data_IF_649784494148
#
_entry.id   IF_649784494148
#
_cell.length_a   1.000
_cell.length_b   1.000
_cell.length_c   1.000
_cell.angle_alpha   90.00
_cell.angle_beta   90.00
_cell.angle_gamma   90.00
#
_symmetry.space_group_name_H-M   'P 1'
#
loop_
_entity.id
_entity.type
_entity.pdbx_description
1 polymer ?
#
# COMPACT_ATOMS: atom_id res chain seq x y z
N UNK A 1 24.93 7.63 2.38
CA UNK A 1 23.28 7.12 2.57
C UNK A 1 23.69 5.72 2.33
N UNK A 2 22.77 5.14 3.29
CA UNK A 2 23.10 3.94 3.61
C UNK A 2 22.24 2.99 2.43
N UNK A 3 23.26 1.44 1.83
CA UNK A 3 22.93 0.78 0.81
C UNK A 3 21.07 0.13 1.73
N UNK A 4 20.05 -0.08 0.57
CA UNK A 4 18.88 -0.65 0.76
C UNK A 4 19.40 -1.78 0.11
N UNK A 5 18.31 -2.90 0.22
CA UNK A 5 18.33 -4.06 0.06
C UNK A 5 16.50 -4.36 0.20
N UNK A 6 16.36 -4.62 -0.37
CA UNK A 6 14.65 -5.70 -0.98
C UNK A 6 14.96 -6.96 -0.57
N UNK A 7 14.21 -7.85 0.61
CA UNK A 7 13.85 -8.65 1.13
C UNK A 7 13.31 -9.86 -0.25
N UNK A 8 13.96 -10.92 -0.41
CA UNK A 8 13.22 -11.60 -1.42
C UNK A 8 13.59 -13.00 -0.86
N UNK A 9 12.58 -13.80 -1.28
CA UNK A 9 12.72 -15.60 -1.23
C UNK A 9 14.35 -16.24 -1.25
N UNK A 10 14.93 -15.25 -2.54
CA UNK A 10 16.32 -15.73 -2.51
C UNK A 10 17.91 -15.19 -2.34
N UNK A 11 17.04 -14.59 -0.99
CA UNK A 11 17.99 -13.62 -0.63
C UNK A 11 17.37 -11.83 -0.90
N UNK A 12 18.49 -11.13 -0.38
CA UNK A 12 18.50 -9.69 -0.49
C UNK A 12 19.03 -9.19 -1.95
N UNK A 13 18.09 -8.61 -2.14
CA UNK A 13 18.32 -7.72 -3.24
C UNK A 13 19.09 -6.02 -3.36
N UNK A 14 20.21 -5.88 -3.85
CA UNK A 14 20.35 -4.63 -3.57
C UNK A 14 20.05 -3.69 -4.09
N UNK A 15 19.29 -2.34 -3.84
CA UNK A 15 18.55 -1.51 -4.50
C UNK A 15 19.91 -0.03 -4.86
N UNK A 16 19.52 -0.26 -6.45
CA UNK A 16 20.27 1.31 -6.76
C UNK A 16 19.77 2.79 -6.28
N UNK A 17 21.16 3.20 -6.06
CA UNK A 17 21.34 4.65 -5.07
C UNK A 17 20.21 5.69 -5.98
N UNK A 18 20.58 5.43 -7.14
CA UNK A 18 19.74 6.11 -7.83
C UNK A 18 18.17 6.17 -7.58
N UNK A 19 17.77 5.13 -7.64
CA UNK A 19 16.05 4.57 -7.09
C UNK A 19 15.65 5.18 -5.62
N UNK A 20 17.10 4.69 -4.97
CA UNK A 20 16.73 5.42 -3.05
C UNK A 20 16.65 6.93 -3.33
N UNK A 21 16.91 7.92 -3.67
CA UNK A 21 17.36 8.73 -3.82
C UNK A 21 15.76 9.44 -4.61
N UNK A 22 15.36 8.98 -5.99
CA UNK A 22 14.42 9.27 -6.46
C UNK A 22 13.04 9.26 -6.04
N UNK A 23 12.45 7.69 -5.23
CA UNK A 23 11.65 7.85 -4.43
C UNK A 23 12.00 8.31 -2.88
N UNK A 24 12.95 8.45 -2.29
CA UNK A 24 12.83 8.47 -1.20
C UNK A 24 12.46 7.73 -0.24
N UNK A 25 13.21 6.12 -0.71
CA UNK A 25 13.04 5.08 -0.11
C UNK A 25 14.21 5.15 1.33
N UNK A 26 13.39 4.61 2.63
CA UNK A 26 13.78 4.44 3.88
C UNK A 26 13.94 2.78 3.98
N UNK A 27 14.33 2.61 5.15
CA UNK A 27 14.66 1.27 5.89
C UNK A 27 13.04 1.19 6.29
N UNK A 28 12.38 -0.21 6.58
CA UNK A 28 11.66 -0.66 7.06
C UNK A 28 9.95 -0.45 5.86
N UNK A 29 10.46 0.60 5.02
CA UNK A 29 9.10 1.09 4.31
C UNK A 29 8.98 -0.55 3.27
N UNK A 30 7.71 -1.16 2.85
CA UNK A 30 7.15 -1.48 1.92
C UNK A 30 7.60 -0.73 0.33
N UNK A 31 8.30 -1.72 -0.41
CA UNK A 31 7.92 -1.46 -2.19
C UNK A 31 6.72 -2.04 -2.76
N UNK A 32 6.32 -0.54 -3.31
CA UNK A 32 5.19 -0.42 -3.73
C UNK A 32 5.01 -1.65 -5.13
N UNK A 33 6.11 -2.19 -5.36
CA UNK A 33 6.32 -2.91 -6.91
C UNK A 33 6.24 -4.13 -6.38
N UNK A 34 6.23 -4.80 -5.24
CA UNK A 34 6.54 -6.09 -4.86
C UNK A 34 5.76 -6.12 -3.35
N UNK A 35 5.56 -5.23 -2.81
CA UNK A 35 5.28 -5.53 -1.28
C UNK A 35 6.39 -6.17 -0.97
N UNK A 36 7.54 -6.04 -1.07
CA UNK A 36 8.89 -6.87 0.08
C UNK A 36 9.32 -5.74 0.83
N UNK A 37 9.74 -6.21 1.59
CA UNK A 37 10.50 -4.92 2.82
C UNK A 37 11.75 -4.69 2.58
N UNK A 38 12.25 -3.46 2.52
CA UNK A 38 12.99 -2.55 2.41
C UNK A 38 14.22 -2.86 3.89
N UNK A 39 15.30 -3.31 3.49
CA UNK A 39 15.95 -3.24 4.89
C UNK A 39 17.68 -2.73 4.55
N UNK A 40 18.22 -2.43 5.49
CA UNK A 40 19.55 -2.14 5.17
C UNK A 40 20.69 -2.86 5.17
N UNK A 41 22.11 -2.47 4.96
CA UNK A 41 22.70 -3.31 4.72
C UNK A 41 23.71 -4.48 5.56
N UNK A 42 23.03 -4.22 6.73
CA UNK A 42 23.13 -5.94 7.75
C UNK A 42 22.07 -6.81 8.36
N UNK A 43 20.76 -6.32 7.13
CA UNK A 43 19.28 -6.71 7.30
C UNK A 43 18.91 -6.25 8.99
N UNK A 44 19.52 -4.96 9.11
CA UNK A 44 19.16 -3.62 9.64
C UNK A 44 17.54 -3.55 9.59
N UNK A 45 16.65 -3.87 10.61
CA UNK A 45 15.29 -3.77 10.16
C UNK A 45 15.01 -2.26 11.32
N UNK A 46 14.63 -1.23 11.11
CA UNK A 46 14.31 -0.61 12.27
C UNK A 46 13.46 -1.29 13.13
N UNK A 47 13.71 -1.66 14.61
CA UNK A 47 13.25 -2.00 15.65
C UNK A 47 11.83 -0.77 16.08
N UNK A 48 11.21 -0.78 15.43
CA UNK A 48 9.56 -0.45 16.16
C UNK A 48 9.18 -1.42 16.55
N UNK A 49 9.94 -1.61 18.16
CA UNK A 49 9.45 -2.11 19.02
C UNK A 49 8.31 -2.44 19.26
N UNK A 50 7.65 -3.56 19.60
CA UNK A 50 5.90 -3.50 19.70
C UNK A 50 5.34 -4.13 18.21
N UNK A 51 4.53 -5.09 18.26
CA UNK A 51 3.95 -6.30 17.55
C UNK A 51 4.16 -7.04 16.47
N UNK A 52 5.52 -7.54 16.49
CA UNK A 52 5.79 -8.77 15.92
C UNK A 52 6.07 -9.70 16.61
N UNK A 53 5.62 -10.00 17.93
CA UNK A 53 5.93 -11.66 18.64
C UNK A 53 4.30 -11.69 18.90
N UNK A 54 4.08 -13.44 18.41
CA UNK A 54 3.30 -14.33 18.67
C UNK A 54 2.28 -13.39 17.51
N UNK A 55 1.67 -14.55 16.40
CA UNK A 55 1.04 -16.07 16.36
C UNK A 55 1.78 -16.86 15.35
N UNK A 56 2.92 -17.66 14.85
CA UNK A 56 2.52 -18.76 14.32
C UNK A 56 2.21 -19.69 15.10
N UNK A 57 1.52 -20.05 15.66
CA UNK A 57 0.19 -21.62 16.47
C UNK A 57 -0.89 -21.34 15.52
N UNK A 58 -0.88 -22.69 15.01
CA UNK A 58 -2.01 -23.33 14.87
C UNK A 58 -3.23 -23.58 15.59
N UNK A 59 -4.52 -23.62 14.68
CA UNK A 59 -5.36 -24.19 15.40
C UNK A 59 -6.51 -23.71 16.84
N UNK A 60 -7.12 -23.02 16.83
CA UNK A 60 -8.24 -22.74 17.75
C UNK A 60 -9.83 -21.88 17.44
N UNK A 61 -10.67 -22.26 17.70
CA UNK A 61 -12.02 -21.96 16.59
C UNK A 61 -12.81 -20.38 17.09
N UNK A 62 -12.91 -20.04 15.96
CA UNK A 62 -14.01 -18.88 16.17
C UNK A 62 -14.25 -18.58 16.74
N UNK A 63 -13.72 -17.11 17.52
CA UNK A 63 -14.36 -16.65 18.42
C UNK A 63 -14.83 -14.93 17.94
N UNK A 64 -15.86 -14.95 17.62
CA UNK A 64 -16.75 -13.81 17.31
C UNK A 64 -16.44 -12.88 18.47
N UNK A 65 -15.35 -11.64 17.93
CA UNK A 65 -15.36 -10.67 18.40
C UNK A 65 -14.81 -9.23 17.35
N UNK A 66 -16.49 -8.24 17.94
CA UNK A 66 -16.72 -7.53 17.07
C UNK A 66 -15.50 -6.31 17.01
N UNK A 67 -14.79 -6.21 16.12
CA UNK A 67 -14.21 -4.89 15.91
C UNK A 67 -15.06 -3.80 14.86
N UNK A 68 -15.38 -2.65 15.69
CA UNK A 68 -16.49 -1.62 14.85
C UNK A 68 -15.51 -1.60 13.68
N UNK A 69 -15.86 -1.96 12.20
CA UNK A 69 -15.61 -1.04 11.53
C UNK A 69 -16.74 -0.15 11.12
N UNK A 70 -15.50 1.21 11.35
CA UNK A 70 -16.16 2.16 10.88
C UNK A 70 -16.41 2.12 9.92
N UNK A 71 -17.64 2.85 9.75
CA UNK A 71 -18.50 2.86 8.26
C UNK A 71 -17.99 3.29 7.43
N UNK A 72 -16.78 3.53 6.74
CA UNK A 72 -16.49 4.29 5.85
C UNK A 72 -17.19 4.31 4.41
N UNK A 73 -18.21 4.80 4.14
CA UNK A 73 -18.96 4.66 3.12
C UNK A 73 -18.36 5.58 2.25
N UNK A 74 -17.26 5.41 1.50
CA UNK A 74 -16.61 6.19 0.55
C UNK A 74 -17.46 6.87 -0.90
N UNK A 75 -18.50 7.43 -0.59
CA UNK A 75 -19.31 7.91 -2.04
C UNK A 75 -18.86 9.06 -2.58
N UNK A 76 -18.57 8.73 -4.07
CA UNK A 76 -18.63 9.65 -4.96
C UNK A 76 -19.40 9.99 -5.89
N UNK A 77 -19.65 11.21 -6.34
CA UNK A 77 -20.96 11.58 -6.81
C UNK A 77 -19.93 11.68 -8.48
N UNK A 78 -20.34 11.47 -9.22
CA UNK A 78 -20.96 12.19 -10.80
C UNK A 78 -21.61 13.32 -11.39
N UNK A 79 -21.73 14.23 -11.74
CA UNK A 79 -22.83 14.99 -12.06
C UNK A 79 -22.42 15.05 -13.94
N UNK A 80 -23.42 14.84 -14.37
CA UNK A 80 -23.81 14.72 -15.30
C UNK A 80 -25.01 15.79 -16.50
N UNK A 81 -24.20 16.68 -17.19
CA UNK A 81 -25.35 17.38 -17.21
C UNK A 81 -26.14 17.52 -19.20
N UNK A 82 -26.99 17.13 -19.26
CA UNK A 82 -27.47 17.10 -20.38
C UNK A 82 -27.93 18.51 -20.69
N UNK A 83 -27.45 18.83 -22.04
CA UNK A 83 -27.60 19.74 -22.97
C UNK A 83 -28.74 19.64 -23.94
N UNK A 84 -29.84 20.14 -23.77
CA UNK A 84 -31.09 19.56 -25.08
C UNK A 84 -30.90 20.44 -26.22
N UNK A 85 -30.11 19.70 -27.27
CA UNK A 85 -30.56 20.07 -28.41
C UNK A 85 -31.92 20.04 -29.08
N UNK A 86 -32.36 21.32 -28.73
CA UNK A 86 -33.80 21.45 -29.42
C UNK A 86 -33.60 21.11 -31.30
N UNK A 87 -34.01 20.21 -31.50
CA UNK A 87 -33.84 20.19 -33.72
C UNK A 87 -34.51 21.49 -34.08
N UNK A 88 -34.07 22.47 -34.56
CA UNK A 88 -34.51 24.20 -35.21
C UNK A 88 -35.48 23.28 -36.42
N UNK A 89 -37.04 22.96 -36.18
CA UNK A 89 -38.02 22.46 -37.26
C UNK A 89 -37.99 24.15 -37.74
N UNK A 90 -37.60 24.62 -38.42
CA UNK A 90 -38.34 25.24 -39.62
C UNK A 90 -39.42 25.16 -40.44
N UNK A 91 -40.49 25.16 -39.62
CA UNK A 91 -41.75 24.90 -40.43
C UNK A 91 -42.19 26.69 -41.15
N UNK A 92 -42.30 26.06 -42.35
CA UNK A 92 -42.53 27.36 -43.37
C UNK A 92 -44.19 28.26 -42.91
#
# INVERSE_FOLDING_TARGET
MENLYIETLDGNALIPQDLVIKYHLEKGMFSPFTASKLVGENNDFPLRAEEYKNSRKESTMLSEHEEETENVMLSTSEIIDFAQGLDSHVDE
#
